data_IF_476532815903
#
_entry.id   IF_476532815903
#
_cell.length_a   1.000
_cell.length_b   1.000
_cell.length_c   1.000
_cell.angle_alpha   90.00
_cell.angle_beta   90.00
_cell.angle_gamma   90.00
#
_symmetry.space_group_name_H-M   'P 1'
#
loop_
_entity.id
_entity.type
_entity.pdbx_description
1 polymer ?
#
# COMPACT_ATOMS: atom_id res chain seq x y z
N UNK A 1 -6.21 -7.65 12.32
CA UNK A 1 -6.35 -7.50 10.67
C UNK A 1 -8.23 -7.32 10.91
N UNK A 2 -8.67 -5.71 10.44
CA UNK A 2 -10.20 -5.53 9.94
C UNK A 2 -10.82 -6.86 9.21
N UNK A 3 -11.92 -7.00 9.45
CA UNK A 3 -12.40 -8.26 9.10
C UNK A 3 -12.64 -7.91 7.60
N UNK A 4 -11.86 -9.06 6.55
CA UNK A 4 -12.31 -9.01 4.99
C UNK A 4 -13.76 -9.49 4.90
N UNK A 5 -14.54 -8.29 3.91
CA UNK A 5 -15.92 -8.80 4.15
C UNK A 5 -15.83 -10.24 2.81
N UNK A 6 -16.54 -11.35 3.49
CA UNK A 6 -16.32 -12.59 2.63
C UNK A 6 -16.66 -12.51 1.06
N UNK A 7 -15.83 -13.28 0.48
CA UNK A 7 -15.65 -13.41 -1.28
C UNK A 7 -16.48 -15.02 -1.19
N UNK A 8 -17.17 -15.13 -2.37
CA UNK A 8 -17.69 -15.80 -3.04
C UNK A 8 -17.41 -16.20 -3.94
N UNK A 9 -16.51 -17.54 -4.30
CA UNK A 9 -16.28 -18.17 -5.37
C UNK A 9 -17.19 -19.10 -6.30
N UNK A 10 -17.64 -19.00 -7.36
CA UNK A 10 -18.63 -19.71 -7.90
C UNK A 10 -17.17 -20.20 -8.89
N UNK A 11 -17.52 -21.69 -9.13
CA UNK A 11 -16.39 -22.46 -10.06
C UNK A 11 -17.73 -23.64 -10.48
N UNK A 12 -17.05 -24.06 -12.04
CA UNK A 12 -17.43 -24.59 -13.25
C UNK A 12 -17.37 -26.47 -12.40
N UNK A 13 -18.42 -27.07 -12.92
CA UNK A 13 -17.93 -28.64 -12.43
C UNK A 13 -16.55 -28.71 -12.40
N UNK A 14 -16.00 -28.44 -13.25
CA UNK A 14 -14.30 -28.87 -13.92
C UNK A 14 -13.17 -27.75 -13.16
N UNK A 15 -13.99 -26.76 -11.87
CA UNK A 15 -13.08 -26.83 -11.49
C UNK A 15 -12.64 -25.00 -11.81
N UNK A 16 -12.98 -24.33 -13.29
CA UNK A 16 -12.39 -23.41 -13.49
C UNK A 16 -13.51 -22.46 -12.93
N UNK A 17 -12.96 -20.73 -12.65
CA UNK A 17 -13.88 -20.07 -12.02
C UNK A 17 -14.68 -19.11 -13.16
N UNK A 18 -16.07 -19.29 -12.83
CA UNK A 18 -17.06 -18.66 -13.87
C UNK A 18 -17.32 -16.95 -12.69
N UNK A 19 -16.79 -17.26 -11.83
CA UNK A 19 -17.40 -15.55 -11.07
C UNK A 19 -17.06 -15.82 -9.54
N UNK A 20 -16.47 -14.62 -9.20
CA UNK A 20 -15.81 -14.12 -7.83
C UNK A 20 -16.78 -12.87 -7.14
N UNK A 21 -17.57 -12.99 -6.29
CA UNK A 21 -18.53 -11.77 -5.79
C UNK A 21 -18.26 -11.51 -4.20
N UNK A 22 -17.61 -10.56 -4.19
CA UNK A 22 -17.08 -9.97 -2.96
C UNK A 22 -16.65 -8.07 -3.05
N UNK A 23 -17.10 -7.64 -1.46
CA UNK A 23 -16.76 -5.97 -1.13
C UNK A 23 -14.88 -5.85 -1.83
N UNK A 24 -14.27 -7.30 -1.83
CA UNK A 24 -12.88 -6.93 -2.05
C UNK A 24 -12.67 -8.09 -3.45
N UNK A 25 -11.87 -7.39 -4.48
CA UNK A 25 -11.33 -8.12 -5.28
C UNK A 25 -10.46 -8.99 -5.18
N UNK A 26 -10.38 -10.37 -5.88
CA UNK A 26 -9.41 -10.92 -5.61
C UNK A 26 -9.04 -11.80 -4.82
N UNK A 27 -8.23 -13.47 -5.01
CA UNK A 27 -7.96 -13.92 -4.05
C UNK A 27 -6.71 -13.02 -3.55
N UNK A 28 -6.29 -13.00 -2.45
CA UNK A 28 -4.78 -12.55 -1.80
C UNK A 28 -3.71 -13.16 -2.88
N UNK A 29 -3.01 -12.87 -3.43
CA UNK A 29 -1.50 -13.59 -4.12
C UNK A 29 -0.33 -13.01 -2.99
N UNK A 30 0.14 -14.26 -2.78
CA UNK A 30 1.67 -14.07 -2.08
C UNK A 30 2.40 -13.73 -2.87
N UNK A 31 3.23 -12.62 -2.62
CA UNK A 31 4.42 -11.97 -3.10
C UNK A 31 5.65 -12.63 -3.98
N UNK A 32 5.73 -14.00 -3.00
CA UNK A 32 6.21 -15.15 -4.34
C UNK A 32 5.37 -15.38 -6.15
N UNK A 33 4.47 -14.95 -5.47
CA UNK A 33 3.03 -15.41 -6.60
C UNK A 33 3.06 -14.38 -7.62
N UNK A 34 3.76 -13.34 -7.44
CA UNK A 34 3.36 -11.73 -8.65
C UNK A 34 4.89 -11.78 -9.23
N UNK A 35 4.54 -11.51 -10.70
CA UNK A 35 5.74 -11.27 -11.00
C UNK A 35 6.31 -10.72 -10.37
N UNK A 36 7.99 -10.54 -10.51
CA UNK A 36 9.19 -9.58 -9.50
C UNK A 36 8.92 -8.24 -9.78
N UNK A 37 8.82 -7.78 -11.46
CA UNK A 37 8.69 -6.47 -11.74
C UNK A 37 7.65 -5.84 -11.03
N UNK A 38 6.53 -6.14 -10.42
CA UNK A 38 5.51 -5.66 -9.94
C UNK A 38 5.89 -5.12 -8.56
N UNK A 39 5.74 -5.64 -7.99
CA UNK A 39 6.98 -5.03 -6.55
C UNK A 39 8.09 -4.17 -6.79
N UNK A 40 8.79 -4.34 -7.66
CA UNK A 40 9.96 -3.64 -8.14
C UNK A 40 9.86 -2.29 -8.82
N UNK A 41 8.61 -2.19 -9.60
CA UNK A 41 8.10 -0.94 -9.93
C UNK A 41 7.66 -0.15 -8.84
N UNK A 42 6.62 -0.59 -8.14
CA UNK A 42 5.68 0.21 -7.38
C UNK A 42 7.08 0.49 -6.27
N UNK A 43 7.69 -0.19 -5.84
CA UNK A 43 8.66 0.46 -4.63
C UNK A 43 9.56 1.62 -5.60
N UNK A 44 10.44 1.23 -6.84
CA UNK A 44 10.68 2.45 -7.50
C UNK A 44 9.96 3.62 -7.88
N UNK A 45 8.81 3.80 -8.14
CA UNK A 45 7.97 4.51 -8.40
C UNK A 45 7.61 5.21 -6.87
N UNK A 46 6.94 4.59 -6.15
CA UNK A 46 6.25 5.34 -4.64
C UNK A 46 7.29 5.72 -4.11
N UNK A 47 8.04 4.56 -3.29
CA UNK A 47 8.75 4.60 -2.40
C UNK A 47 10.63 3.79 -2.46
N UNK A 48 11.20 4.37 -3.04
CA UNK A 48 12.74 4.18 -3.77
C UNK A 48 13.52 3.23 -2.49
N UNK A 49 13.44 3.69 -1.22
CA UNK A 49 13.59 3.79 -0.25
C UNK A 49 13.36 2.32 0.57
N UNK A 50 11.92 2.00 0.06
CA UNK A 50 11.20 1.35 1.20
C UNK A 50 11.53 0.41 1.99
N UNK A 51 12.92 -0.37 1.62
CA UNK A 51 13.73 -1.35 2.13
C UNK A 51 14.57 -1.07 3.14
N UNK A 52 15.13 0.50 3.13
CA UNK A 52 16.13 1.58 4.26
C UNK A 52 15.65 2.25 5.16
N UNK A 53 14.23 2.18 5.12
CA UNK A 53 13.21 2.98 6.43
C UNK A 53 12.69 1.89 7.15
N UNK A 54 12.25 2.96 8.50
CA UNK A 54 11.35 2.58 8.87
C UNK A 54 9.74 2.83 9.59
N UNK A 55 8.86 2.61 8.60
CA UNK A 55 7.40 3.43 9.05
C UNK A 55 7.89 4.91 8.20
N UNK A 56 8.47 5.72 8.56
CA UNK A 56 8.96 7.14 7.61
C UNK A 56 10.09 7.10 6.85
N UNK A 57 10.42 8.04 6.08
CA UNK A 57 11.42 7.97 5.18
C UNK A 57 12.20 9.68 5.28
N UNK A 58 13.02 9.84 6.37
CA UNK A 58 13.48 11.29 6.56
C UNK A 58 14.05 12.25 5.36
N UNK A 59 14.91 10.95 4.63
CA UNK A 59 15.27 11.51 3.71
C UNK A 59 14.47 11.66 2.51
N UNK A 60 14.24 11.13 2.06
CA UNK A 60 13.09 11.06 1.01
C UNK A 60 11.84 12.25 1.31
N UNK A 61 11.41 12.52 2.73
CA UNK A 61 10.68 13.30 3.19
C UNK A 61 11.18 15.02 2.54
N UNK A 62 12.59 14.95 2.69
CA UNK A 62 13.38 16.02 2.98
C UNK A 62 13.63 16.38 1.87
N UNK A 63 14.26 15.81 0.70
CA UNK A 63 14.23 15.81 -0.73
C UNK A 63 12.94 16.12 -1.48
N UNK A 64 12.18 15.35 -1.36
CA UNK A 64 10.54 15.89 -1.81
C UNK A 64 10.43 17.21 -1.61
N UNK A 65 10.36 17.91 -0.19
CA UNK A 65 10.12 18.96 0.49
C UNK A 65 10.96 20.25 -0.64
N UNK A 66 12.71 19.93 -0.84
CA UNK A 66 13.51 20.73 -1.46
C UNK A 66 13.43 20.45 -2.76
N UNK A 67 13.00 19.62 -3.65
CA UNK A 67 12.34 19.39 -5.30
C UNK A 67 10.96 20.60 -5.58
N UNK A 68 10.35 20.33 -4.26
CA UNK A 68 8.61 21.09 -4.38
C UNK A 68 9.18 22.81 -4.22
N UNK A 69 10.28 23.06 -3.33
CA UNK A 69 10.43 24.26 -2.86
C UNK A 69 11.30 24.80 -4.24
N UNK A 70 12.53 24.35 -4.70
CA UNK A 70 13.20 24.71 -6.17
C UNK A 70 12.27 24.40 -7.09
N UNK A 71 11.44 23.61 -7.05
CA UNK A 71 10.39 23.84 -8.40
C UNK A 71 9.13 24.70 -8.47
N UNK A 72 9.18 25.05 -7.59
CA UNK A 72 7.67 25.95 -7.06
C UNK A 72 6.52 25.37 -7.29
N UNK A 73 6.01 23.99 -7.06
CA UNK A 73 5.15 23.26 -7.49
C UNK A 73 5.21 22.19 -6.69
N UNK A 74 3.78 21.42 -6.22
CA UNK A 74 3.92 20.20 -5.23
C UNK A 74 4.12 18.94 -6.51
N UNK A 75 5.25 18.26 -6.65
CA UNK A 75 5.21 17.93 -7.90
C UNK A 75 5.62 16.25 -6.93
N UNK A 76 6.34 16.41 -5.96
CA UNK A 76 6.72 14.97 -5.61
C UNK A 76 6.22 15.05 -3.80
N UNK A 77 5.60 13.41 -3.59
CA UNK A 77 4.94 12.95 -2.58
C UNK A 77 6.14 12.72 -1.55
N UNK A 78 5.89 12.89 -0.18
CA UNK A 78 7.01 12.97 1.38
C UNK A 78 6.25 11.35 1.93
N UNK A 79 5.13 10.56 1.41
CA UNK A 79 4.67 9.85 2.07
C UNK A 79 5.49 8.20 1.53
N UNK A 80 5.41 7.45 2.58
CA UNK A 80 5.98 6.29 2.89
C UNK A 80 5.29 4.98 1.88
N UNK A 81 5.30 3.69 1.91
CA UNK A 81 4.37 2.58 1.26
C UNK A 81 3.81 2.40 2.51
N UNK A 82 4.50 2.11 4.21
CA UNK A 82 3.45 1.74 5.26
C UNK A 82 2.74 2.80 5.45
N UNK A 83 2.84 4.42 5.15
CA UNK A 83 1.86 5.25 5.48
C UNK A 83 0.60 5.07 4.66
N UNK A 84 1.14 5.49 3.48
CA UNK A 84 0.15 4.75 2.45
C UNK A 84 -1.13 3.51 3.00
N UNK A 85 -0.34 2.49 3.39
CA UNK A 85 -0.96 1.38 4.06
C UNK A 85 -1.67 1.64 5.12
N UNK A 86 -1.06 2.22 6.40
CA UNK A 86 -1.61 2.75 7.03
C UNK A 86 -3.09 3.43 7.35
N UNK A 87 -2.45 4.14 6.15
CA UNK A 87 -4.49 5.05 5.75
C UNK A 87 -5.14 4.65 5.02
N UNK A 88 -5.04 3.42 4.66
CA UNK A 88 -5.92 3.04 3.41
C UNK A 88 -6.69 1.60 4.39
N UNK A 89 -5.43 1.30 5.63
CA UNK A 89 -6.35 0.21 6.18
C UNK A 89 -7.70 0.68 7.54
N UNK A 90 -6.57 2.08 7.45
CA UNK A 90 -7.57 2.36 9.39
C UNK A 90 -8.24 3.74 9.50
N UNK A 91 -7.60 4.92 8.18
CA UNK A 91 -8.26 6.04 8.60
C UNK A 91 -8.76 6.57 7.49
N UNK A 92 -9.97 7.38 7.50
CA UNK A 92 -10.90 8.17 7.08
C UNK A 92 -10.06 8.68 5.88
N UNK A 93 -10.80 9.48 4.87
CA UNK A 93 -10.01 9.76 3.89
C UNK A 93 -10.03 11.35 4.13
N UNK A 94 -10.04 12.29 5.45
CA UNK A 94 -10.36 13.42 5.71
C UNK A 94 -8.93 13.91 5.81
N UNK A 95 -9.26 15.10 5.16
CA UNK A 95 -7.06 15.46 5.00
C UNK A 95 -6.99 16.80 6.22
N UNK A 96 -6.24 16.09 7.58
CA UNK A 96 -6.51 16.56 8.92
C UNK A 96 -4.36 16.22 9.64
N UNK A 97 -3.76 17.68 10.09
CA UNK A 97 -2.75 17.27 10.47
C UNK A 97 -2.96 16.10 11.59
N UNK A 98 -3.70 15.94 12.35
CA UNK A 98 -4.48 15.09 13.05
C UNK A 98 -4.05 13.79 12.83
N UNK A 99 -4.51 13.58 11.65
CA UNK A 99 -4.84 12.29 10.89
C UNK A 99 -3.59 11.49 9.77
N UNK A 100 -2.73 12.52 10.02
CA UNK A 100 -1.26 12.41 8.98
C UNK A 100 -0.14 12.15 9.92
N UNK A 101 -1.07 12.47 11.73
CA UNK A 101 0.27 11.63 12.72
C UNK A 101 -0.29 10.62 13.41
N UNK A 102 -1.51 10.34 13.09
CA UNK A 102 -2.25 8.12 13.16
C UNK A 102 -1.38 7.58 12.15
N UNK A 103 -1.16 8.32 10.94
CA UNK A 103 -0.43 7.85 9.62
C UNK A 103 0.41 7.30 10.13
N UNK A 104 1.30 8.49 10.40
CA UNK A 104 2.43 7.92 11.00
C UNK A 104 2.61 7.10 12.01
N UNK A 105 2.12 7.13 13.34
CA UNK A 105 2.35 6.28 14.33
C UNK A 105 1.60 4.74 13.89
N UNK A 106 0.75 4.55 13.55
CA UNK A 106 0.19 3.15 12.41
C UNK A 106 1.11 2.98 11.76
N UNK A 107 1.76 3.63 10.54
CA UNK A 107 3.07 3.30 10.06
C UNK A 107 3.82 2.18 10.74
N UNK A 108 4.69 3.23 11.86
CA UNK A 108 5.23 2.86 12.86
C UNK A 108 5.55 1.18 13.13
N UNK A 109 3.84 1.00 13.70
CA UNK A 109 3.18 -0.17 14.54
C UNK A 109 3.36 -1.15 14.02
N UNK A 110 2.49 -1.02 11.75
CA UNK A 110 2.98 -1.77 11.31
C UNK A 110 4.40 -2.85 10.84
N UNK A 111 5.14 -1.89 10.77
CA UNK A 111 6.52 -1.75 10.71
C UNK A 111 7.49 -2.64 11.94
N UNK A 112 6.77 -2.96 12.97
CA UNK A 112 6.92 -3.52 14.25
C UNK A 112 6.72 -4.52 14.15
N UNK A 113 5.43 -4.76 13.40
CA UNK A 113 4.33 -6.10 13.80
C UNK A 113 4.69 -6.89 12.21
N UNK A 114 5.16 -6.34 11.36
CA UNK A 114 5.18 -7.50 10.39
C UNK A 114 6.58 -7.22 9.18
N UNK A 115 7.07 -7.76 8.23
CA UNK A 115 8.44 -7.92 7.76
C UNK A 115 7.73 -6.85 6.77
N UNK A 116 9.32 -6.14 5.57
CA UNK A 116 8.83 -5.21 4.46
C UNK A 116 8.52 -5.72 3.18
N UNK A 117 8.73 -7.52 3.70
CA UNK A 117 7.87 -8.08 2.60
C UNK A 117 6.18 -8.63 2.62
N UNK A 118 5.98 -8.48 3.98
CA UNK A 118 4.25 -9.01 4.64
C UNK A 118 3.72 -7.21 4.34
N UNK A 119 4.33 -6.08 4.76
CA UNK A 119 3.56 -4.93 4.20
C UNK A 119 4.00 -4.83 2.83
N UNK A 120 4.65 -4.93 2.05
CA UNK A 120 4.23 -4.87 0.30
C UNK A 120 3.22 -5.48 -0.39
N UNK A 121 3.50 -6.51 0.37
CA UNK A 121 2.33 -7.62 0.04
C UNK A 121 0.69 -7.31 -0.03
N UNK A 122 0.86 -7.05 1.80
CA UNK A 122 -0.44 -6.42 2.02
C UNK A 122 -1.03 -5.06 1.12
N UNK A 123 0.42 -4.73 1.19
CA UNK A 123 0.04 -3.15 -0.15
C UNK A 123 -0.48 -3.51 -1.34
N UNK A 124 0.55 -4.42 -2.09
CA UNK A 124 -0.28 -4.46 -3.68
C UNK A 124 -1.47 -5.72 -3.57
N UNK A 125 -1.91 -6.27 -2.18
CA UNK A 125 -3.19 -6.68 -2.17
C UNK A 125 -4.45 -6.02 -2.18
N UNK A 126 -3.75 -4.69 -1.51
CA UNK A 126 -5.02 -3.65 -0.82
C UNK A 126 -4.76 -2.21 -2.08
N UNK A 127 -4.20 -2.24 -3.28
CA UNK A 127 -4.04 -0.72 -3.84
C UNK A 127 -4.77 -1.39 -4.89
N UNK A 128 -5.65 -0.45 -5.29
CA UNK A 128 -6.72 -0.42 -6.41
C UNK A 128 -5.84 -0.28 -7.40
N UNK A 129 -5.35 -1.05 -8.60
CA UNK A 129 -4.42 -0.76 -9.47
C UNK A 129 -5.77 -0.21 -11.23
N UNK A 130 -6.75 -0.25 -10.86
CA UNK A 130 -7.37 0.49 -11.96
C UNK A 130 -8.43 -1.04 -12.23
N UNK A 131 -9.75 -0.26 -12.90
CA UNK A 131 -10.47 -0.99 -13.63
C UNK A 131 -11.39 -2.49 -12.65
N UNK A 132 -11.61 -2.37 -11.46
CA UNK A 132 -12.05 -3.09 -10.67
C UNK A 132 -11.57 -4.63 -10.20
N UNK A 133 -10.44 -4.97 -10.17
CA UNK A 133 -9.20 -5.41 -10.42
C UNK A 133 -9.17 -5.63 -8.73
#
# INVERSE_FOLDING_TARGET
IPDRAPNIKIVSVDGQLIANRGMSGGEAVGLHEMSPYIPEAVVAIEDRRFYSHFGIDPIGLTRAMVTNVLGGHFSQGGSTLTQQLAKNLFLTPDRTLERKVQEILLALWLEHKHTKDQILEMYLNRVYFGSGA
#
